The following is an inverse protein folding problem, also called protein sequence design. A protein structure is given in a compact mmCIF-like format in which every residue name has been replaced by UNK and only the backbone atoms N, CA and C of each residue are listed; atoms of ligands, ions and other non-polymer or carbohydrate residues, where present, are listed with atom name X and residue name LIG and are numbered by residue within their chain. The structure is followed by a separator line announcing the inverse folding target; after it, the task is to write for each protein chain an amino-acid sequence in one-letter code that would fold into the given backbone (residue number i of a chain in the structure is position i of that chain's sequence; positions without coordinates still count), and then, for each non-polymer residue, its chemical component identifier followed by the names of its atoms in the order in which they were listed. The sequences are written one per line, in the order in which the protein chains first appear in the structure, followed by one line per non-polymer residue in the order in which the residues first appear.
data_IF_808546884986
#
_entry.id   IF_808546884986
#
_cell.length_a   1.000
_cell.length_b   1.000
_cell.length_c   1.000
_cell.angle_alpha   90.00
_cell.angle_beta   90.00
_cell.angle_gamma   90.00
#
_symmetry.space_group_name_H-M   'P 1'
#
loop_
_entity.id
_entity.type
_entity.pdbx_description
1 polymer ?
#
# COMPACT_ATOMS: atom_id res chain seq x y z
N UNK A 1 15.14 1.59 31.93
CA UNK A 1 14.24 1.86 30.49
C UNK A 1 12.52 0.26 30.51
N UNK A 2 11.93 0.87 29.69
CA UNK A 2 10.73 -0.35 30.59
C UNK A 2 11.35 -1.95 29.20
N UNK A 3 10.73 -3.02 30.19
CA UNK A 3 10.95 -4.02 29.76
C UNK A 3 10.39 -4.60 28.43
N UNK A 4 10.96 -4.31 27.27
CA UNK A 4 10.11 -4.38 25.78
C UNK A 4 11.19 -5.65 25.37
N UNK A 5 10.17 -6.82 24.04
CA UNK A 5 11.03 -7.83 23.59
C UNK A 5 11.91 -6.90 22.76
N UNK A 6 12.55 -7.73 22.24
CA UNK A 6 13.59 -7.86 20.65
C UNK A 6 11.82 -7.18 19.81
N UNK A 7 12.86 -6.01 18.71
CA UNK A 7 12.23 -5.91 17.47
C UNK A 7 11.76 -7.05 16.66
N UNK A 8 12.69 -8.44 16.30
CA UNK A 8 12.54 -9.69 15.85
C UNK A 8 11.54 -10.37 16.13
N UNK A 9 11.55 -10.39 17.34
CA UNK A 9 10.42 -11.51 18.48
C UNK A 9 9.21 -10.28 18.28
N UNK A 10 9.19 -9.65 18.20
CA UNK A 10 7.38 -8.67 18.19
C UNK A 10 7.28 -8.90 16.48
N UNK A 11 7.58 -8.38 15.59
CA UNK A 11 8.00 -8.99 14.41
C UNK A 11 7.41 -10.13 13.77
N UNK A 12 7.63 -11.23 14.39
CA UNK A 12 7.91 -12.39 13.76
C UNK A 12 6.65 -12.68 14.30
N UNK A 13 6.30 -12.64 15.65
CA UNK A 13 4.62 -12.95 16.59
C UNK A 13 3.62 -12.06 15.70
N UNK A 14 3.73 -10.66 15.03
CA UNK A 14 3.06 -9.91 14.15
C UNK A 14 2.85 -10.61 12.76
N UNK A 15 4.48 -11.18 11.83
CA UNK A 15 3.95 -11.78 10.91
C UNK A 15 2.65 -13.67 11.03
N UNK A 16 3.27 -13.88 12.24
CA UNK A 16 2.65 -15.16 12.07
C UNK A 16 0.90 -15.77 12.53
N UNK A 17 0.54 -14.16 13.30
CA UNK A 17 -0.83 -14.05 13.99
C UNK A 17 -1.73 -13.31 12.77
N UNK A 18 -1.23 -12.20 12.46
CA UNK A 18 -1.80 -11.29 11.57
C UNK A 18 -2.72 -12.07 10.46
N UNK A 19 -2.12 -13.04 9.74
CA UNK A 19 -2.74 -13.82 8.97
C UNK A 19 -4.48 -14.31 9.03
N UNK A 20 -4.35 -14.46 10.22
CA UNK A 20 -5.41 -15.55 11.06
C UNK A 20 -6.73 -14.37 11.24
N UNK A 21 -6.27 -13.17 10.96
CA UNK A 21 -7.17 -11.72 11.44
C UNK A 21 -8.07 -11.48 9.61
N UNK A 22 -7.28 -11.93 8.65
CA UNK A 22 -8.10 -11.76 7.67
C UNK A 22 -9.73 -11.71 7.03
N UNK A 23 -10.36 -12.48 8.05
CA UNK A 23 -11.81 -12.45 7.79
C UNK A 23 -12.56 -10.97 8.41
N UNK A 24 -11.62 -10.50 9.44
CA UNK A 24 -12.06 -9.32 10.37
C UNK A 24 -11.54 -7.74 10.02
N UNK A 25 -10.44 -8.48 9.12
CA UNK A 25 -10.04 -6.99 7.87
C UNK A 25 -11.27 -7.12 6.92
N UNK A 26 -11.36 -7.86 6.36
CA UNK A 26 -12.27 -7.82 5.31
C UNK A 26 -13.92 -7.57 5.86
N UNK A 27 -13.99 -8.01 6.88
CA UNK A 27 -15.54 -7.20 7.33
C UNK A 27 -15.25 -5.86 7.52
N UNK A 28 -14.13 -5.15 8.25
CA UNK A 28 -13.87 -3.56 8.38
C UNK A 28 -14.00 -3.06 6.85
N UNK A 29 -13.25 -3.79 5.66
CA UNK A 29 -13.05 -3.20 4.87
C UNK A 29 -14.56 -2.74 3.70
N UNK A 30 -15.62 -3.86 4.04
CA UNK A 30 -17.24 -4.43 3.76
C UNK A 30 -18.05 -3.13 4.36
N UNK A 31 -17.47 -3.10 5.60
CA UNK A 31 -18.34 -1.64 6.07
C UNK A 31 -17.67 -1.26 6.90
N UNK A 32 -17.25 -0.01 6.43
CA UNK A 32 -16.37 0.82 7.02
C UNK A 32 -17.38 2.15 8.20
N UNK A 33 -16.94 2.21 9.61
CA UNK A 33 -17.47 3.36 10.20
C UNK A 33 -17.53 4.71 9.51
N UNK A 34 -16.68 4.77 8.76
CA UNK A 34 -16.62 6.35 8.10
C UNK A 34 -16.37 5.84 6.01
N UNK A 35 -16.47 6.32 5.52
CA UNK A 35 -17.01 5.93 3.82
C UNK A 35 -15.66 6.71 3.66
N UNK A 36 -14.72 5.88 2.62
CA UNK A 36 -13.88 5.94 2.37
C UNK A 36 -13.29 7.16 1.64
N UNK A 37 -14.13 7.35 0.34
CA UNK A 37 -13.96 8.32 -0.75
C UNK A 37 -14.32 9.48 0.05
N UNK A 38 -15.62 9.51 0.61
CA UNK A 38 -15.53 10.82 1.30
C UNK A 38 -14.53 11.36 2.63
N UNK A 39 -13.99 11.16 2.91
CA UNK A 39 -13.31 11.50 3.93
C UNK A 39 -11.33 11.57 3.47
N UNK A 40 -11.12 10.85 2.38
CA UNK A 40 -10.14 11.31 1.15
C UNK A 40 -10.57 12.47 0.68
N UNK A 41 -11.50 12.68 0.41
CA UNK A 41 -11.62 14.29 -0.24
C UNK A 41 -11.52 15.01 0.73
N UNK A 42 -12.07 15.15 1.71
CA UNK A 42 -11.99 16.48 2.88
C UNK A 42 -10.55 16.48 3.21
N UNK A 43 -9.30 15.06 2.98
CA UNK A 43 -8.05 15.58 3.43
C UNK A 43 -7.27 16.32 2.15
N UNK A 44 -7.64 15.77 0.99
CA UNK A 44 -7.03 17.03 -0.27
C UNK A 44 -6.08 18.05 -0.57
N UNK A 45 -6.06 19.11 0.80
CA UNK A 45 -5.64 20.33 1.08
C UNK A 45 -4.74 19.82 2.19
N UNK A 46 -4.39 18.87 2.83
CA UNK A 46 -3.80 18.57 3.94
C UNK A 46 -2.28 17.19 2.78
N UNK A 47 -3.08 16.37 1.91
CA UNK A 47 -2.15 15.89 1.12
C UNK A 47 -1.20 16.84 0.07
N UNK A 48 -2.47 18.12 -0.73
CA UNK A 48 -1.36 19.02 -1.72
C UNK A 48 -0.20 19.62 -0.72
N UNK A 49 -0.66 20.21 0.21
CA UNK A 49 0.47 21.00 1.28
C UNK A 49 1.74 19.97 1.02
N UNK A 50 1.16 18.40 2.38
CA UNK A 50 2.37 17.62 2.13
C UNK A 50 3.15 16.92 1.29
N UNK A 51 2.85 16.79 -0.11
CA UNK A 51 2.96 16.75 -1.25
C UNK A 51 4.36 17.64 -1.27
N UNK A 52 3.74 18.53 -1.38
CA UNK A 52 5.25 19.98 -1.66
C UNK A 52 5.74 20.33 -0.67
N UNK A 53 5.99 19.58 0.55
CA UNK A 53 7.01 19.80 1.44
C UNK A 53 7.58 18.67 1.10
N UNK A 54 7.17 17.45 0.93
CA UNK A 54 8.21 16.26 0.34
C UNK A 54 8.84 16.63 -0.73
N UNK A 55 8.15 17.11 -1.76
CA UNK A 55 9.27 17.81 -2.97
C UNK A 55 10.08 18.83 -3.00
N UNK A 56 10.01 19.96 -2.18
CA UNK A 56 10.49 20.59 -1.09
C UNK A 56 12.08 19.99 -1.03
N UNK A 57 11.83 19.32 0.08
CA UNK A 57 12.82 18.00 0.80
C UNK A 57 13.59 17.05 0.24
N UNK A 58 13.21 17.09 -0.64
CA UNK A 58 13.58 16.05 -1.75
C UNK A 58 13.82 14.50 -1.14
N UNK A 59 12.39 14.16 -0.42
CA UNK A 59 12.22 13.04 0.26
C UNK A 59 12.35 11.91 -0.42
N UNK A 60 11.53 12.15 -1.50
CA UNK A 60 11.54 10.98 -2.53
C UNK A 60 13.21 10.18 -2.84
N UNK A 61 14.03 11.14 -3.35
CA UNK A 61 15.36 10.67 -3.78
C UNK A 61 16.28 9.95 -3.04
N UNK A 62 15.65 10.69 -1.33
CA UNK A 62 16.54 10.11 -0.27
C UNK A 62 15.96 8.33 -0.25
N UNK A 63 14.90 8.27 0.01
CA UNK A 63 14.22 6.92 -0.26
C UNK A 63 14.74 6.20 -0.94
N UNK A 64 14.94 6.29 -2.18
CA UNK A 64 15.07 5.39 -3.38
C UNK A 64 16.72 5.01 -2.97
N UNK A 65 17.87 6.22 -2.49
CA UNK A 65 18.78 6.06 -2.29
C UNK A 65 18.74 4.94 -1.06
N UNK A 66 18.22 4.84 0.01
CA UNK A 66 18.29 3.83 0.84
C UNK A 66 17.55 2.95 0.66
N UNK A 67 16.29 2.84 -0.05
CA UNK A 67 15.89 1.23 -0.50
C UNK A 67 17.42 0.87 -1.80
N UNK A 68 17.28 1.51 -2.71
CA UNK A 68 18.64 0.92 -3.39
C UNK A 68 18.02 -0.14 -4.54
N UNK A 69 18.49 -0.49 -5.51
CA UNK A 69 18.02 -1.44 -6.18
C UNK A 69 17.75 -3.10 -5.87
N UNK A 70 18.63 -3.55 -4.58
CA UNK A 70 18.28 -4.79 -4.36
C UNK A 70 17.16 -4.96 -3.60
N UNK A 71 16.62 -3.51 -2.80
CA UNK A 71 15.36 -4.46 -1.88
C UNK A 71 14.72 -3.84 -2.98
N UNK A 72 14.35 -3.57 -3.86
CA UNK A 72 13.51 -3.10 -4.73
C UNK A 72 12.94 -4.86 -5.46
N UNK A 73 14.05 -5.23 -6.48
CA UNK A 73 14.37 -6.88 -6.97
C UNK A 73 13.78 -7.91 -6.14
N UNK A 74 14.17 -7.72 -4.54
CA UNK A 74 13.89 -9.07 -3.70
C UNK A 74 12.52 -8.97 -3.74
N UNK A 75 11.81 -7.79 -3.27
CA UNK A 75 10.14 -7.35 -3.25
C UNK A 75 9.71 -7.73 -4.40
N UNK A 76 9.93 -7.35 -5.43
CA UNK A 76 9.00 -7.68 -6.97
C UNK A 76 9.04 -8.62 -7.23
N UNK A 77 9.89 -9.70 -7.15
CA UNK A 77 10.40 -11.18 -7.05
C UNK A 77 9.14 -12.03 -6.66
N UNK A 78 9.47 -11.50 -4.96
CA UNK A 78 8.91 -12.71 -3.87
C UNK A 78 7.33 -12.30 -3.64
N UNK A 79 6.96 -10.98 -4.20
CA UNK A 79 5.48 -10.62 -3.69
C UNK A 79 4.94 -10.13 -5.37
N UNK A 80 5.39 -9.73 -5.76
CA UNK A 80 5.06 -8.65 -7.23
C UNK A 80 4.43 -10.02 -8.07
N UNK A 81 5.08 -11.17 -8.51
CA UNK A 81 5.41 -11.82 -9.16
C UNK A 81 3.66 -12.92 -8.90
N UNK A 82 3.72 -13.13 -7.61
CA UNK A 82 2.27 -13.63 -7.19
C UNK A 82 1.19 -12.97 -7.11
N UNK A 83 1.23 -11.86 -6.93
CA UNK A 83 -0.06 -11.08 -6.91
C UNK A 83 -0.14 -10.41 -8.12
N UNK A 84 0.66 -10.18 -9.27
CA UNK A 84 0.36 -9.88 -10.90
C UNK A 84 -0.97 -10.18 -11.08
N UNK A 85 -0.75 -11.68 -11.61
CA UNK A 85 -1.90 -12.70 -12.46
C UNK A 85 -2.97 -11.92 -11.63
N UNK A 86 -3.46 -12.29 -10.32
CA UNK A 86 -4.91 -12.42 -10.10
C UNK A 86 -5.41 -11.01 -10.00
N UNK A 87 -4.26 -9.84 -10.26
CA UNK A 87 -4.63 -8.32 -10.00
C UNK A 87 -4.91 -8.08 -11.46
N UNK A 88 -3.93 -8.24 -12.47
CA UNK A 88 -4.79 -8.12 -13.68
C UNK A 88 -5.98 -8.72 -14.07
N UNK A 89 -6.23 -9.83 -13.79
CA UNK A 89 -7.51 -10.85 -13.89
C UNK A 89 -8.94 -9.91 -13.04
N UNK A 90 -8.48 -9.30 -12.10
CA UNK A 90 -9.76 -8.26 -11.26
C UNK A 90 -9.54 -6.91 -12.00
N UNK A 91 -8.67 -6.38 -12.71
CA UNK A 91 -8.57 -5.35 -13.14
C UNK A 91 -9.10 -5.08 -14.51
N UNK A 92 -9.85 -6.24 -15.11
CA UNK A 92 -9.99 -6.36 -16.75
C UNK A 92 -10.98 -5.15 -17.04
N UNK A 93 -12.23 -5.28 -16.55
CA UNK A 93 -12.90 -4.37 -16.77
C UNK A 93 -12.78 -2.96 -17.17
N UNK A 94 -12.22 -2.50 -15.76
CA UNK A 94 -11.48 -1.23 -15.37
C UNK A 94 -10.53 -0.98 -16.99
N UNK A 95 -9.94 -1.81 -17.19
CA UNK A 95 -9.08 -1.34 -18.34
C UNK A 95 -9.63 -1.50 -19.16
N UNK A 96 -10.79 -2.42 -19.92
CA UNK A 96 -11.80 -2.13 -21.13
C UNK A 96 -12.02 -0.57 -20.75
N UNK A 97 -12.80 -0.33 -20.21
CA UNK A 97 -12.94 1.25 -19.65
C UNK A 97 -12.55 1.94 -20.02
N UNK A 98 -11.50 2.14 -19.47
CA UNK A 98 -10.25 3.31 -20.01
C UNK A 98 -9.83 3.51 -20.43
N UNK A 99 -9.32 2.32 -21.38
CA UNK A 99 -8.95 1.93 -22.77
C UNK A 99 -10.07 2.62 -24.24
N UNK A 100 -11.40 2.17 -23.84
CA UNK A 100 -11.74 2.53 -25.02
C UNK A 100 -12.45 3.66 -25.68
N UNK A 101 -11.75 5.38 -24.94
CA UNK A 101 -11.80 6.11 -25.93
C UNK A 101 -10.84 6.26 -26.84
N UNK A 102 -9.23 5.51 -26.48
CA UNK A 102 -8.11 5.77 -27.60
C UNK A 102 -8.89 4.58 -29.00
N UNK A 103 -9.26 3.86 -28.83
CA UNK A 103 -9.99 2.82 -29.98
C UNK A 103 -11.24 3.07 -30.47
N UNK A 104 -12.15 3.36 -29.39
CA UNK A 104 -13.60 2.92 -30.20
C UNK A 104 -14.00 5.13 -30.08
#
# INVERSE_FOLDING_TARGET
MPAIRSASEIAEKWARVTPGRAPDYEAGVKSPKKDWESETLKAADAYREGVQAAISEGRFEKGVRKAGTSKWQDRAIRLGVTRWGPGVAAAKDAYAKGFAPYRD
#
